data_IF_475898923697
#
_entry.id   IF_475898923697
#
_cell.length_a   1.000
_cell.length_b   1.000
_cell.length_c   1.000
_cell.angle_alpha   90.00
_cell.angle_beta   90.00
_cell.angle_gamma   90.00
#
_symmetry.space_group_name_H-M   'P 1'
#
loop_
_entity.id
_entity.type
_entity.pdbx_description
1 polymer ?
#
# COMPACT_ATOMS: atom_id res chain seq x y z
N UNK A 1 -25.27 -19.10 -32.96
CA UNK A 1 -25.68 -19.27 -31.49
C UNK A 1 -24.56 -18.70 -31.20
N UNK A 2 -23.89 -17.50 -31.34
CA UNK A 2 -22.87 -16.82 -30.18
C UNK A 2 -23.07 -16.26 -29.22
N UNK A 3 -23.06 -16.54 -28.09
CA UNK A 3 -23.87 -15.83 -26.76
C UNK A 3 -22.11 -15.15 -26.84
N UNK A 4 -22.53 -13.47 -26.80
CA UNK A 4 -21.40 -12.56 -26.60
C UNK A 4 -21.63 -12.38 -25.00
N UNK A 5 -20.69 -12.67 -24.18
CA UNK A 5 -20.75 -12.70 -22.56
C UNK A 5 -20.91 -10.82 -22.46
N UNK A 6 -21.24 -10.59 -21.60
CA UNK A 6 -21.41 -8.76 -21.71
C UNK A 6 -21.29 -8.14 -20.71
N UNK A 7 -19.78 -9.29 -19.94
CA UNK A 7 -20.08 -8.68 -18.12
C UNK A 7 -18.03 -8.45 -18.36
N UNK A 8 -17.77 -7.96 -19.56
CA UNK A 8 -16.01 -7.30 -20.05
C UNK A 8 -16.19 -6.15 -19.86
N UNK A 9 -17.05 -5.32 -19.01
CA UNK A 9 -16.59 -3.99 -18.76
C UNK A 9 -15.50 -3.80 -18.35
N UNK A 10 -14.49 -3.20 -19.21
CA UNK A 10 -13.15 -2.59 -18.77
C UNK A 10 -13.32 -1.94 -17.41
N UNK A 11 -12.06 -2.18 -16.34
CA UNK A 11 -11.89 -1.59 -14.71
C UNK A 11 -11.81 -0.18 -15.44
N UNK A 12 -12.92 0.25 -14.94
CA UNK A 12 -13.22 1.82 -14.48
C UNK A 12 -12.22 2.68 -13.86
N UNK A 13 -12.08 3.67 -14.98
CA UNK A 13 -10.33 4.46 -14.05
C UNK A 13 -10.24 4.85 -13.04
N UNK A 14 -10.76 4.47 -11.66
CA UNK A 14 -11.12 5.21 -10.69
C UNK A 14 -10.10 5.14 -9.54
N UNK A 15 -9.32 5.93 -10.80
CA UNK A 15 -8.00 6.99 -9.48
C UNK A 15 -9.00 7.51 -8.52
N UNK A 16 -8.63 7.34 -7.23
CA UNK A 16 -8.64 8.33 -6.50
C UNK A 16 -8.39 9.64 -6.52
N UNK A 17 -9.42 10.56 -6.37
CA UNK A 17 -8.83 12.21 -6.63
C UNK A 17 -7.94 12.28 -6.37
N UNK A 18 -6.80 12.65 -6.73
CA UNK A 18 -6.02 13.45 -6.90
C UNK A 18 -6.33 14.81 -6.11
N UNK A 19 -6.32 14.99 -4.68
CA UNK A 19 -6.56 16.69 -4.15
C UNK A 19 -5.23 17.19 -4.55
N UNK A 20 -5.15 18.64 -5.19
CA UNK A 20 -4.09 19.70 -5.57
C UNK A 20 -3.67 19.76 -4.22
N UNK A 21 -2.78 19.63 -3.11
CA UNK A 21 -1.93 19.78 -2.05
C UNK A 21 -1.97 21.33 -3.08
N UNK A 22 -2.01 22.48 -2.23
CA UNK A 22 -1.18 23.60 -2.36
C UNK A 22 0.23 23.35 -2.97
N UNK A 23 1.00 22.95 -4.27
CA UNK A 23 2.14 23.13 -3.92
C UNK A 23 2.19 24.20 -4.77
N UNK A 24 3.59 25.04 -3.90
CA UNK A 24 3.84 26.22 -4.17
C UNK A 24 5.03 25.62 -5.14
N UNK A 25 5.13 26.46 -6.25
CA UNK A 25 5.79 26.13 -7.77
C UNK A 25 7.35 25.95 -7.18
N UNK A 26 7.80 24.72 -6.31
CA UNK A 26 9.23 24.17 -6.51
C UNK A 26 9.51 23.19 -6.95
N UNK A 27 10.11 23.84 -8.13
CA UNK A 27 11.05 22.87 -8.88
C UNK A 27 12.41 22.30 -8.43
N UNK A 28 11.93 20.86 -7.69
CA UNK A 28 13.27 20.05 -7.11
C UNK A 28 14.33 19.74 -8.45
N UNK A 29 15.84 19.75 -8.05
CA UNK A 29 16.76 19.45 -8.99
C UNK A 29 16.80 17.55 -9.22
N UNK A 30 17.36 17.33 -9.99
CA UNK A 30 17.78 15.59 -10.26
C UNK A 30 18.30 15.18 -9.27
N UNK A 31 18.95 16.33 -8.82
CA UNK A 31 20.23 15.78 -7.88
C UNK A 31 19.03 16.07 -6.22
N UNK A 32 18.53 16.54 -5.91
CA UNK A 32 17.88 16.38 -4.90
C UNK A 32 16.51 15.22 -4.96
N UNK A 33 16.17 15.04 -6.01
CA UNK A 33 15.64 13.81 -6.51
C UNK A 33 16.10 12.45 -6.32
N UNK A 34 17.13 12.31 -6.66
CA UNK A 34 18.38 11.07 -6.76
C UNK A 34 18.35 11.21 -4.94
N UNK A 35 18.75 12.09 -4.63
CA UNK A 35 19.03 12.55 -2.60
C UNK A 35 17.73 11.74 -2.24
N UNK A 36 16.77 11.87 -2.21
CA UNK A 36 15.65 11.53 -1.30
C UNK A 36 15.34 10.11 -1.67
N UNK A 37 15.78 9.30 -3.27
CA UNK A 37 15.76 7.81 -3.57
C UNK A 37 16.77 7.28 -2.80
N UNK A 38 17.89 8.03 -2.70
CA UNK A 38 19.09 7.46 -1.70
C UNK A 38 18.73 7.58 -0.71
N UNK A 39 18.03 8.07 0.02
CA UNK A 39 17.98 8.63 1.44
C UNK A 39 17.02 7.52 2.48
N UNK A 40 15.86 6.66 1.26
CA UNK A 40 14.91 6.00 1.83
C UNK A 40 15.21 4.81 2.69
N UNK A 41 15.19 4.35 3.93
CA UNK A 41 15.89 3.72 4.36
C UNK A 41 14.23 2.66 5.16
N UNK A 42 14.54 1.56 5.62
CA UNK A 42 13.48 0.68 5.87
C UNK A 42 13.38 0.80 7.42
N UNK A 43 12.61 0.69 8.18
CA UNK A 43 12.33 1.36 9.42
C UNK A 43 11.99 0.82 10.14
N UNK A 44 11.92 0.20 11.64
CA UNK A 44 11.01 -0.75 12.01
C UNK A 44 10.11 -0.50 13.21
N UNK A 45 10.97 -0.12 13.49
CA UNK A 45 10.36 1.27 15.07
C UNK A 45 9.67 2.50 14.49
N UNK A 46 8.48 2.26 14.71
CA UNK A 46 8.03 4.05 14.22
C UNK A 46 7.09 4.59 15.93
N UNK A 47 6.39 5.79 15.48
CA UNK A 47 5.90 6.48 16.78
C UNK A 47 4.57 7.74 16.13
N UNK A 48 4.15 7.83 17.08
CA UNK A 48 2.94 8.77 16.70
C UNK A 48 3.76 10.38 16.32
N UNK A 49 3.04 11.23 15.95
CA UNK A 49 1.55 10.93 15.10
C UNK A 49 1.87 10.14 14.17
N UNK A 50 0.63 9.35 13.53
CA UNK A 50 0.36 8.44 12.46
C UNK A 50 0.30 9.61 11.54
N UNK A 51 0.56 9.16 9.86
CA UNK A 51 -0.12 10.32 8.59
C UNK A 51 -1.50 10.23 8.53
N UNK A 52 -1.70 11.82 8.22
CA UNK A 52 -3.04 11.94 8.04
C UNK A 52 -3.49 10.58 6.73
N UNK A 53 -5.25 11.03 6.99
CA UNK A 53 -5.70 10.36 5.83
C UNK A 53 -5.29 11.07 4.45
N UNK A 54 -5.28 12.09 4.42
CA UNK A 54 -5.15 12.63 2.46
C UNK A 54 -3.87 11.95 2.47
N UNK A 55 -2.89 12.62 3.58
CA UNK A 55 -1.47 12.36 3.16
C UNK A 55 -1.37 10.44 2.93
N UNK A 56 -1.78 9.49 3.26
CA UNK A 56 -1.92 8.01 2.72
C UNK A 56 -2.34 8.19 1.65
N UNK A 57 -4.09 9.01 0.99
CA UNK A 57 -4.19 8.70 -0.05
C UNK A 57 -3.51 9.63 -1.21
N UNK A 58 -2.30 10.47 -0.48
CA UNK A 58 -1.69 10.91 -1.61
C UNK A 58 -0.63 9.43 -2.01
N UNK A 59 -0.01 9.26 -0.77
CA UNK A 59 1.42 8.41 -1.09
C UNK A 59 0.97 7.07 -1.91
N UNK A 60 -0.82 6.21 -1.48
CA UNK A 60 -1.25 5.31 -2.40
C UNK A 60 -1.47 5.60 -3.80
N UNK A 61 -1.99 7.01 -4.34
CA UNK A 61 -2.02 7.73 -5.17
C UNK A 61 -0.68 7.55 -6.15
N UNK A 62 0.23 7.75 -5.76
CA UNK A 62 1.97 7.80 -6.43
C UNK A 62 2.40 6.21 -6.52
N UNK A 63 1.81 5.35 -5.70
CA UNK A 63 2.03 3.78 -5.40
C UNK A 63 0.90 3.53 -6.71
N UNK A 64 0.02 3.55 -6.77
CA UNK A 64 -0.32 2.93 -8.04
C UNK A 64 -0.47 3.46 -9.49
N UNK A 65 0.43 4.40 -9.65
CA UNK A 65 1.43 4.69 -11.14
C UNK A 65 2.11 3.83 -11.29
N UNK A 66 2.63 3.06 -10.85
CA UNK A 66 3.27 1.80 -10.39
C UNK A 66 2.91 0.91 -12.32
N UNK A 67 4.08 0.56 -13.32
CA UNK A 67 3.61 -0.07 -14.69
C UNK A 67 3.14 -1.32 -13.87
N UNK A 68 2.16 -2.05 -14.34
CA UNK A 68 1.65 -3.24 -14.63
C UNK A 68 1.12 -3.85 -15.88
N UNK A 69 1.82 -4.93 -16.28
CA UNK A 69 1.43 -5.37 -17.19
C UNK A 69 0.25 -6.26 -17.78
N UNK A 70 -0.54 -5.05 -18.43
CA UNK A 70 -1.35 -5.40 -18.99
C UNK A 70 -2.59 -4.33 -18.58
N UNK A 71 -2.33 -3.15 -17.93
CA UNK A 71 -2.83 -2.52 -16.60
C UNK A 71 -4.14 -3.02 -16.15
N UNK A 72 -3.80 -4.31 -15.61
CA UNK A 72 -4.81 -4.94 -14.66
C UNK A 72 -4.96 -4.48 -13.46
N UNK A 73 -3.92 -3.56 -13.00
CA UNK A 73 -4.40 -2.77 -11.51
C UNK A 73 -3.89 -4.09 -10.68
N UNK A 74 -3.84 -5.39 -10.41
CA UNK A 74 -4.01 -6.54 -9.57
C UNK A 74 -4.05 -5.77 -8.06
N UNK A 75 -3.57 -4.63 -7.37
CA UNK A 75 -3.42 -4.63 -6.17
C UNK A 75 -4.51 -3.97 -5.38
N UNK A 76 -4.50 -4.46 -3.65
CA UNK A 76 -5.61 -3.97 -3.29
C UNK A 76 -4.78 -3.70 -2.18
N UNK A 77 -5.52 -1.78 -1.71
CA UNK A 77 -4.44 -1.53 -0.70
C UNK A 77 -5.52 -1.63 0.75
N UNK A 78 -5.48 -2.28 1.81
CA UNK A 78 -5.74 -2.33 3.41
C UNK A 78 -5.27 -1.12 4.09
N UNK A 79 -6.19 -0.18 4.57
CA UNK A 79 -5.28 0.63 5.72
C UNK A 79 -5.90 0.11 7.20
N UNK A 80 -5.23 -0.19 7.91
CA UNK A 80 -5.61 -0.48 9.13
C UNK A 80 -4.91 0.68 10.10
N UNK A 81 -6.01 0.91 10.71
CA UNK A 81 -5.38 2.42 11.61
C UNK A 81 -6.11 2.29 12.97
N UNK A 82 -6.02 2.96 13.93
CA UNK A 82 -6.53 2.91 15.82
C UNK A 82 -6.53 1.83 16.10
N UNK A 83 -7.24 1.46 16.65
CA UNK A 83 -7.19 -0.26 17.52
C UNK A 83 -7.11 -1.16 16.65
N UNK A 84 -7.98 -0.82 15.14
CA UNK A 84 -7.97 -2.45 13.82
C UNK A 84 -6.62 -2.49 13.68
N UNK A 85 -5.58 -1.33 14.18
CA UNK A 85 -4.13 -2.11 14.11
C UNK A 85 -3.67 -2.89 14.77
N UNK A 86 -3.78 -2.48 16.39
CA UNK A 86 -3.73 -3.34 17.64
C UNK A 86 -4.17 -4.72 17.38
N UNK A 87 -5.69 -4.69 17.03
CA UNK A 87 -6.26 -6.16 16.87
C UNK A 87 -5.03 -6.77 15.60
N UNK A 88 -4.91 -6.56 14.50
CA UNK A 88 -4.16 -7.15 13.49
C UNK A 88 -3.04 -7.37 13.97
N UNK A 89 -2.14 -6.22 15.16
CA UNK A 89 -0.79 -7.02 16.08
C UNK A 89 -0.98 -8.73 16.38
N UNK A 90 -1.96 -8.02 17.73
CA UNK A 90 -2.29 -9.46 18.17
C UNK A 90 -2.63 -10.68 17.93
N UNK A 91 -3.46 -10.65 16.18
CA UNK A 91 -3.71 -11.85 15.41
C UNK A 91 -2.51 -12.70 14.24
N UNK A 92 -1.60 -11.53 14.58
CA UNK A 92 0.01 -11.87 13.82
C UNK A 92 0.85 -12.32 15.10
N UNK A 93 1.06 -12.00 16.29
CA UNK A 93 1.50 -12.38 17.16
C UNK A 93 0.90 -13.95 17.92
N UNK A 94 -0.59 -13.96 17.56
CA UNK A 94 -1.16 -15.74 18.16
C UNK A 94 -0.84 -16.64 16.74
N UNK A 95 -1.00 -16.04 15.39
CA UNK A 95 -0.54 -16.59 14.31
C UNK A 95 0.77 -17.27 13.94
N UNK A 96 1.84 -16.35 14.76
CA UNK A 96 3.08 -16.98 15.28
C UNK A 96 3.63 -17.99 15.88
N UNK A 97 3.16 -17.46 16.97
CA UNK A 97 2.86 -18.73 18.33
C UNK A 97 2.09 -20.08 17.64
N UNK A 98 1.07 -20.10 17.02
CA UNK A 98 1.06 -21.67 16.48
C UNK A 98 1.52 -21.93 15.17
N UNK A 99 2.47 -21.18 14.18
CA UNK A 99 3.22 -21.56 13.54
C UNK A 99 4.34 -21.95 13.97
N UNK A 100 5.01 -21.59 14.72
CA UNK A 100 6.18 -21.99 16.12
C UNK A 100 5.99 -23.51 16.20
N UNK A 101 4.79 -23.68 17.06
CA UNK A 101 4.41 -24.85 17.98
C UNK A 101 3.80 -26.17 16.95
N UNK A 102 3.51 -25.82 15.48
CA UNK A 102 3.16 -26.64 14.13
C UNK A 102 4.72 -27.41 13.89
N UNK A 103 5.49 -26.27 14.13
CA UNK A 103 6.77 -26.47 13.00
C UNK A 103 7.24 -27.46 13.95
N UNK A 104 7.69 -27.54 15.55
CA UNK A 104 8.20 -28.26 16.56
C UNK A 104 7.01 -29.37 16.26
N UNK A 105 5.87 -29.59 16.45
CA UNK A 105 5.30 -31.00 16.30
C UNK A 105 5.80 -31.70 14.86
N UNK A 106 5.83 -31.33 13.60
CA UNK A 106 6.86 -32.27 12.76
C UNK A 106 8.21 -32.30 12.91
N UNK A 107 8.96 -32.28 13.83
CA UNK A 107 10.67 -32.72 13.63
C UNK A 107 10.47 -33.34 14.94
N UNK A 108 9.30 -33.66 15.51
CA UNK A 108 9.23 -35.40 16.15
C UNK A 108 8.96 -36.31 15.53
#
# INVERSE_FOLDING_TARGET
MTTTDENNQAPQDNKLPVKNVATNDVSASSEELIGWINSRRSMGNLDTPAPTRDQIESAIGCAATAPDHKKLRPWRFIVTQGEARHELGNALVAAAKEKSAQRWRRAV
#
